data_IF_309733275947
#
_entry.id   IF_309733275947
#
_cell.length_a   1.000
_cell.length_b   1.000
_cell.length_c   1.000
_cell.angle_alpha   90.00
_cell.angle_beta   90.00
_cell.angle_gamma   90.00
#
_symmetry.space_group_name_H-M   'P 1'
#
loop_
_entity.id
_entity.type
_entity.pdbx_description
1 polymer ?
2 non-polymer ?
3 non-polymer ?
4 non-polymer ?
5 water ?
#
# COMPACT_ATOMS: atom_id res chain seq x y z
N UNK A 1 -27.10 -2.70 -5.48
CA UNK A 1 -25.65 -2.90 -5.64
C UNK A 1 -24.90 -2.18 -4.50
N UNK A 2 -23.73 -2.68 -4.16
CA UNK A 2 -22.99 -2.10 -3.06
C UNK A 2 -21.89 -1.14 -3.45
N UNK A 3 -21.50 -0.34 -2.47
CA UNK A 3 -20.40 0.59 -2.65
C UNK A 3 -20.17 1.11 -1.24
N UNK A 4 -19.01 1.71 -1.01
CA UNK A 4 -18.77 2.25 0.31
C UNK A 4 -17.53 3.10 0.30
N UNK A 5 -17.31 3.82 1.38
CA UNK A 5 -16.13 4.65 1.49
C UNK A 5 -15.54 4.34 2.85
N UNK A 6 -14.25 3.99 2.84
CA UNK A 6 -13.55 3.77 4.09
C UNK A 6 -12.54 4.89 4.23
N UNK A 7 -12.44 5.45 5.41
CA UNK A 7 -11.48 6.54 5.61
C UNK A 7 -10.14 6.05 6.12
N UNK A 8 -9.08 6.50 5.48
CA UNK A 8 -7.76 6.15 5.92
C UNK A 8 -7.11 7.34 6.66
N UNK A 9 -6.12 7.05 7.48
CA UNK A 9 -5.43 8.10 8.20
C UNK A 9 -3.95 7.73 8.28
N UNK A 10 -3.08 8.67 7.90
CA UNK A 10 -1.65 8.43 7.93
C UNK A 10 -1.14 8.49 9.37
N UNK A 11 -0.11 7.71 9.64
CA UNK A 11 0.53 7.69 10.95
C UNK A 11 1.60 8.79 10.85
N UNK A 12 2.45 8.91 11.86
CA UNK A 12 3.49 9.94 11.83
C UNK A 12 4.32 9.85 10.53
N UNK A 13 4.55 11.03 9.93
CA UNK A 13 5.30 11.20 8.67
C UNK A 13 4.68 10.44 7.50
N UNK A 14 3.40 10.06 7.63
CA UNK A 14 2.70 9.29 6.59
C UNK A 14 3.45 7.96 6.38
N UNK A 15 3.95 7.34 7.43
CA UNK A 15 4.69 6.12 7.24
C UNK A 15 3.81 4.99 6.74
N UNK A 16 2.58 4.97 7.22
CA UNK A 16 1.61 4.00 6.78
C UNK A 16 0.22 4.60 6.96
N UNK A 17 -0.76 4.04 6.24
CA UNK A 17 -2.14 4.53 6.28
C UNK A 17 -3.02 3.44 6.85
N UNK A 18 -3.76 3.78 7.90
CA UNK A 18 -4.61 2.79 8.56
C UNK A 18 -6.08 3.07 8.35
N UNK A 19 -6.84 1.98 8.29
CA UNK A 19 -8.29 2.06 8.06
C UNK A 19 -8.97 1.03 8.95
N UNK A 20 -10.07 1.41 9.57
CA UNK A 20 -10.78 0.47 10.47
C UNK A 20 -11.50 -0.62 9.66
N UNK A 21 -11.47 -1.84 10.19
CA UNK A 21 -12.08 -2.98 9.52
C UNK A 21 -12.71 -3.77 10.62
N UNK A 22 -13.98 -4.13 10.43
CA UNK A 22 -14.70 -4.87 11.46
C UNK A 22 -14.72 -6.33 11.08
N UNK A 23 -14.24 -7.16 11.99
CA UNK A 23 -14.21 -8.58 11.74
C UNK A 23 -14.89 -9.30 12.90
N UNK A 24 -15.97 -10.01 12.58
CA UNK A 24 -16.70 -10.72 13.64
C UNK A 24 -17.14 -9.76 14.75
N UNK A 25 -17.50 -8.54 14.36
CA UNK A 25 -17.94 -7.55 15.35
C UNK A 25 -16.85 -6.72 16.04
N UNK A 26 -15.59 -7.12 15.89
CA UNK A 26 -14.45 -6.41 16.51
C UNK A 26 -13.74 -5.52 15.48
N UNK A 27 -13.60 -4.23 15.78
CA UNK A 27 -12.91 -3.33 14.84
C UNK A 27 -11.39 -3.29 15.09
N UNK A 28 -10.61 -3.47 14.02
CA UNK A 28 -9.18 -3.46 14.10
C UNK A 28 -8.68 -2.43 13.10
N UNK A 29 -7.54 -1.85 13.39
CA UNK A 29 -6.98 -0.83 12.48
C UNK A 29 -5.96 -1.49 11.57
N UNK A 30 -6.34 -1.63 10.29
CA UNK A 30 -5.46 -2.31 9.36
C UNK A 30 -4.78 -1.45 8.33
N UNK A 31 -3.61 -1.90 7.89
CA UNK A 31 -2.84 -1.21 6.84
C UNK A 31 -3.31 -1.84 5.50
N UNK A 32 -3.90 -1.08 4.57
CA UNK A 32 -4.36 -1.65 3.28
C UNK A 32 -3.16 -1.66 2.36
N UNK A 33 -2.88 -2.83 1.80
CA UNK A 33 -1.69 -3.02 0.99
C UNK A 33 -1.99 -3.63 -0.39
N UNK A 34 -1.95 -2.78 -1.43
CA UNK A 34 -2.21 -3.27 -2.78
C UNK A 34 -1.05 -4.10 -3.35
N UNK A 35 0.00 -4.26 -2.54
CA UNK A 35 1.16 -5.04 -2.91
C UNK A 35 1.16 -6.49 -2.37
N UNK A 36 0.12 -6.88 -1.63
CA UNK A 36 0.06 -8.27 -1.13
C UNK A 36 -1.42 -8.68 -1.15
N UNK A 37 -1.66 -9.97 -0.98
CA UNK A 37 -3.01 -10.51 -1.11
C UNK A 37 -3.50 -11.26 0.09
N UNK A 38 -2.91 -11.01 1.24
CA UNK A 38 -3.36 -11.66 2.49
C UNK A 38 -4.00 -10.71 3.44
N UNK A 39 -5.08 -11.15 4.09
CA UNK A 39 -5.70 -10.31 5.10
C UNK A 39 -5.33 -11.02 6.37
N UNK A 40 -4.39 -10.46 7.14
CA UNK A 40 -3.99 -11.17 8.36
C UNK A 40 -4.09 -10.21 9.53
N UNK A 41 -4.34 -10.75 10.72
CA UNK A 41 -4.52 -9.87 11.86
C UNK A 41 -3.91 -10.41 13.13
N UNK A 42 -3.66 -9.48 14.07
CA UNK A 42 -3.17 -9.84 15.40
C UNK A 42 -4.33 -10.63 15.99
N UNK A 43 -4.01 -11.70 16.72
CA UNK A 43 -5.07 -12.55 17.28
C UNK A 43 -4.67 -13.03 18.67
N UNK A 44 -5.65 -13.67 19.32
CA UNK A 44 -5.49 -14.23 20.65
C UNK A 44 -4.54 -15.45 20.64
N UNK A 45 -4.11 -15.90 19.47
CA UNK A 45 -3.20 -17.03 19.40
C UNK A 45 -1.78 -16.58 19.55
N UNK A 46 -1.54 -15.27 19.62
CA UNK A 46 -0.19 -14.76 19.83
C UNK A 46 0.11 -14.76 21.33
N UNK A 47 1.39 -14.76 21.68
CA UNK A 47 1.80 -14.67 23.10
C UNK A 47 1.15 -13.42 23.65
N UNK A 48 0.65 -13.49 24.88
CA UNK A 48 -0.05 -12.34 25.45
C UNK A 48 0.74 -11.04 25.40
N UNK A 49 2.06 -11.16 25.54
CA UNK A 49 2.90 -9.99 25.55
C UNK A 49 2.85 -9.30 24.19
N UNK A 50 2.66 -10.07 23.13
CA UNK A 50 2.60 -9.49 21.80
C UNK A 50 1.25 -8.92 21.44
N UNK A 51 0.22 -9.23 22.21
CA UNK A 51 -1.10 -8.69 21.95
C UNK A 51 -1.21 -7.30 22.50
N UNK A 52 -0.31 -6.95 23.41
CA UNK A 52 -0.34 -5.63 24.04
C UNK A 52 -0.21 -4.47 23.07
N UNK A 53 -1.10 -3.51 23.25
CA UNK A 53 -1.11 -2.30 22.45
C UNK A 53 -1.87 -2.50 21.15
N UNK A 54 -2.62 -3.58 21.03
CA UNK A 54 -3.34 -3.80 19.80
C UNK A 54 -4.76 -4.22 20.08
N UNK A 55 -5.58 -4.13 19.05
CA UNK A 55 -6.92 -4.68 19.10
C UNK A 55 -6.65 -6.04 18.44
N UNK A 56 -7.24 -7.10 18.97
CA UNK A 56 -6.94 -8.41 18.45
C UNK A 56 -8.20 -9.17 18.15
N UNK A 57 -8.10 -10.04 17.15
CA UNK A 57 -9.21 -10.89 16.73
C UNK A 57 -9.19 -12.20 17.57
N UNK A 58 -10.36 -12.59 18.09
CA UNK A 58 -10.48 -13.86 18.83
C UNK A 58 -11.27 -14.78 17.90
N UNK A 59 -10.58 -15.70 17.25
CA UNK A 59 -11.19 -16.58 16.28
C UNK A 59 -12.27 -17.46 16.87
N UNK A 60 -12.10 -17.81 18.14
CA UNK A 60 -13.03 -18.71 18.82
C UNK A 60 -14.44 -18.16 18.95
N UNK A 61 -14.54 -16.84 19.09
CA UNK A 61 -15.84 -16.22 19.25
C UNK A 61 -16.79 -16.25 18.03
N UNK A 62 -16.26 -16.12 16.82
CA UNK A 62 -17.12 -16.04 15.64
C UNK A 62 -16.59 -16.69 14.37
N UNK A 63 -15.32 -17.04 14.37
CA UNK A 63 -14.73 -17.61 13.17
C UNK A 63 -14.99 -19.09 12.94
N UNK A 64 -14.91 -19.50 11.68
CA UNK A 64 -15.05 -20.91 11.33
C UNK A 64 -13.66 -21.34 10.86
N UNK A 65 -13.03 -22.24 11.59
CA UNK A 65 -11.67 -22.69 11.27
C UNK A 65 -11.59 -23.53 10.02
N UNK A 66 -10.54 -23.32 9.23
CA UNK A 66 -10.29 -24.17 8.08
C UNK A 66 -9.24 -25.14 8.58
N UNK A 67 -9.67 -26.32 9.00
CA UNK A 67 -8.71 -27.30 9.54
C UNK A 67 -7.62 -27.68 8.55
N UNK A 68 -6.37 -27.68 9.02
CA UNK A 68 -5.24 -28.05 8.16
C UNK A 68 -4.66 -26.91 7.28
N UNK A 69 -5.30 -25.75 7.31
CA UNK A 69 -4.81 -24.63 6.50
C UNK A 69 -3.83 -23.72 7.27
N UNK A 70 -2.83 -23.22 6.56
CA UNK A 70 -1.86 -22.33 7.18
C UNK A 70 -1.52 -21.24 6.19
N UNK A 71 -0.78 -20.24 6.65
CA UNK A 71 -0.34 -19.16 5.79
C UNK A 71 1.00 -18.71 6.36
N UNK A 72 1.84 -18.18 5.49
CA UNK A 72 3.15 -17.68 5.87
C UNK A 72 3.52 -16.66 4.81
N UNK A 73 3.86 -15.46 5.26
CA UNK A 73 4.16 -14.40 4.30
C UNK A 73 5.42 -13.67 4.68
N UNK A 74 6.11 -13.19 3.65
CA UNK A 74 7.34 -12.45 3.83
C UNK A 74 7.23 -11.21 2.96
N UNK A 75 7.52 -10.05 3.56
CA UNK A 75 7.46 -8.78 2.86
C UNK A 75 8.82 -8.28 2.45
N UNK A 76 8.80 -7.35 1.48
CA UNK A 76 10.00 -6.74 0.95
C UNK A 76 10.89 -6.11 2.01
N UNK A 77 10.28 -5.48 3.01
CA UNK A 77 11.07 -4.86 4.06
C UNK A 77 11.70 -5.87 5.04
N UNK A 78 11.49 -7.16 4.79
CA UNK A 78 12.06 -8.22 5.64
C UNK A 78 11.19 -8.73 6.77
N UNK A 79 10.01 -8.16 6.94
CA UNK A 79 9.16 -8.62 8.00
C UNK A 79 8.43 -9.89 7.51
N UNK A 80 7.87 -10.63 8.45
CA UNK A 80 7.17 -11.84 8.10
C UNK A 80 6.18 -12.17 9.21
N UNK A 81 5.23 -13.06 8.89
CA UNK A 81 4.24 -13.44 9.85
C UNK A 81 3.65 -14.75 9.34
N UNK A 82 3.07 -15.51 10.26
CA UNK A 82 2.46 -16.80 9.86
C UNK A 82 1.37 -17.22 10.85
N UNK A 83 0.50 -18.14 10.43
CA UNK A 83 -0.57 -18.54 11.32
C UNK A 83 -1.53 -19.52 10.66
N UNK A 84 -2.74 -19.53 11.20
CA UNK A 84 -3.81 -20.39 10.74
C UNK A 84 -4.96 -19.59 10.13
N UNK A 85 -6.04 -20.24 9.73
CA UNK A 85 -7.06 -19.51 8.98
C UNK A 85 -8.47 -19.84 9.40
N UNK A 86 -9.31 -18.80 9.41
CA UNK A 86 -10.72 -18.90 9.75
C UNK A 86 -11.49 -18.05 8.75
N UNK A 87 -12.78 -18.30 8.60
CA UNK A 87 -13.59 -17.47 7.74
C UNK A 87 -14.48 -16.72 8.68
N UNK A 88 -14.84 -15.51 8.32
CA UNK A 88 -15.68 -14.74 9.23
C UNK A 88 -16.24 -13.58 8.40
N UNK A 89 -17.09 -12.76 9.03
CA UNK A 89 -17.63 -11.56 8.37
C UNK A 89 -16.62 -10.43 8.48
N UNK A 90 -16.41 -9.71 7.38
CA UNK A 90 -15.43 -8.63 7.39
C UNK A 90 -16.09 -7.45 6.71
N UNK A 91 -16.18 -6.33 7.43
CA UNK A 91 -16.82 -5.14 6.89
C UNK A 91 -15.83 -4.00 6.74
N UNK A 92 -15.87 -3.36 5.57
CA UNK A 92 -14.95 -2.26 5.32
C UNK A 92 -15.81 -1.19 4.66
N UNK A 93 -15.88 -0.01 5.27
CA UNK A 93 -16.66 1.10 4.69
C UNK A 93 -18.13 0.74 4.41
N UNK A 94 -18.71 -0.08 5.27
CA UNK A 94 -20.09 -0.46 5.12
C UNK A 94 -20.32 -1.62 4.16
N UNK A 95 -19.27 -2.10 3.50
CA UNK A 95 -19.39 -3.22 2.58
C UNK A 95 -18.94 -4.48 3.34
N UNK A 96 -19.82 -5.47 3.43
CA UNK A 96 -19.52 -6.72 4.15
C UNK A 96 -19.25 -7.95 3.28
N UNK A 97 -18.14 -8.61 3.60
CA UNK A 97 -17.75 -9.84 2.94
C UNK A 97 -18.10 -10.96 3.93
N UNK A 98 -19.03 -11.82 3.54
CA UNK A 98 -19.38 -12.93 4.39
C UNK A 98 -18.48 -14.11 3.97
N UNK A 99 -18.04 -14.90 4.93
CA UNK A 99 -17.18 -16.04 4.61
C UNK A 99 -15.76 -15.64 4.17
N UNK A 100 -15.33 -14.42 4.48
CA UNK A 100 -13.99 -14.01 4.07
C UNK A 100 -12.93 -14.73 4.91
N UNK A 101 -11.88 -15.20 4.25
CA UNK A 101 -10.77 -15.84 4.96
C UNK A 101 -9.98 -14.78 5.75
N UNK A 102 -9.87 -14.98 7.06
CA UNK A 102 -9.11 -14.11 7.92
C UNK A 102 -7.92 -14.93 8.42
N UNK A 103 -6.71 -14.45 8.16
CA UNK A 103 -5.53 -15.18 8.56
C UNK A 103 -5.07 -14.71 9.92
N UNK A 104 -5.26 -15.57 10.91
CA UNK A 104 -4.91 -15.27 12.31
C UNK A 104 -3.41 -15.47 12.58
N UNK A 105 -2.75 -14.42 13.07
CA UNK A 105 -1.35 -14.55 13.35
C UNK A 105 -1.06 -15.43 14.56
N UNK A 106 -0.07 -16.30 14.38
CA UNK A 106 0.46 -17.15 15.45
C UNK A 106 1.91 -16.76 15.72
N UNK A 107 2.55 -16.17 14.72
CA UNK A 107 3.92 -15.73 14.88
C UNK A 107 4.05 -14.44 14.05
N UNK A 108 4.85 -13.49 14.54
CA UNK A 108 5.08 -12.23 13.83
C UNK A 108 6.53 -11.83 14.11
N UNK A 109 7.18 -11.26 13.11
CA UNK A 109 8.56 -10.86 13.24
C UNK A 109 8.66 -9.59 14.08
N UNK A 110 9.89 -9.24 14.44
CA UNK A 110 10.13 -8.09 15.28
C UNK A 110 9.51 -6.79 14.77
N UNK A 111 9.57 -6.57 13.46
CA UNK A 111 9.02 -5.34 12.92
C UNK A 111 7.56 -5.18 13.31
N UNK A 112 6.79 -6.27 13.23
CA UNK A 112 5.37 -6.15 13.61
C UNK A 112 5.18 -6.05 15.12
N UNK A 113 6.07 -6.72 15.85
CA UNK A 113 5.98 -6.66 17.29
C UNK A 113 6.23 -5.22 17.76
N UNK A 114 7.02 -4.44 16.99
CA UNK A 114 7.33 -3.06 17.39
C UNK A 114 6.30 -2.04 16.96
N UNK A 115 5.64 -2.31 15.83
CA UNK A 115 4.66 -1.39 15.28
C UNK A 115 3.27 -1.52 15.91
N UNK A 116 2.92 -0.58 16.78
CA UNK A 116 1.60 -0.60 17.39
C UNK A 116 0.57 0.23 16.63
N UNK A 117 0.95 0.76 15.47
CA UNK A 117 0.03 1.59 14.70
C UNK A 117 -1.02 0.75 13.98
N UNK A 118 -0.71 -0.52 13.74
CA UNK A 118 -1.71 -1.33 13.05
C UNK A 118 -1.89 -2.65 13.76
N UNK A 119 -3.00 -3.30 13.42
CA UNK A 119 -3.35 -4.61 13.98
C UNK A 119 -3.30 -5.70 12.90
N UNK A 120 -2.62 -5.43 11.79
CA UNK A 120 -2.54 -6.39 10.70
C UNK A 120 -2.63 -5.67 9.36
N UNK A 121 -2.72 -6.48 8.30
CA UNK A 121 -2.77 -5.96 6.92
C UNK A 121 -3.93 -6.54 6.13
N UNK A 122 -4.48 -5.72 5.25
CA UNK A 122 -5.58 -6.17 4.37
C UNK A 122 -5.04 -6.05 2.95
N UNK A 123 -4.76 -7.19 2.33
CA UNK A 123 -4.16 -7.25 1.00
C UNK A 123 -5.18 -6.94 -0.11
N UNK A 124 -4.72 -6.18 -1.11
CA UNK A 124 -5.58 -5.79 -2.22
C UNK A 124 -4.90 -6.06 -3.56
N UNK A 125 -3.84 -6.87 -3.54
CA UNK A 125 -3.19 -7.29 -4.78
C UNK A 125 -4.13 -8.40 -5.35
N UNK A 126 -3.78 -9.00 -6.50
CA UNK A 126 -4.64 -10.05 -7.04
C UNK A 126 -4.56 -11.30 -6.15
N UNK A 127 -5.68 -12.04 -6.09
CA UNK A 127 -5.78 -13.22 -5.25
C UNK A 127 -4.80 -14.34 -5.60
N UNK A 128 -4.28 -14.31 -6.82
CA UNK A 128 -3.33 -15.34 -7.25
C UNK A 128 -2.10 -15.45 -6.37
N UNK A 129 -1.77 -14.38 -5.64
CA UNK A 129 -0.61 -14.43 -4.77
C UNK A 129 -0.93 -14.58 -3.29
N UNK A 130 -2.18 -14.86 -2.95
CA UNK A 130 -2.55 -15.12 -1.56
C UNK A 130 -1.73 -16.36 -1.09
N UNK A 131 -1.20 -16.33 0.14
CA UNK A 131 -0.33 -17.38 0.66
C UNK A 131 -0.96 -18.59 1.35
N UNK A 132 -2.29 -18.60 1.49
CA UNK A 132 -2.93 -19.69 2.20
C UNK A 132 -2.71 -21.05 1.53
N UNK A 133 -2.33 -22.05 2.34
CA UNK A 133 -2.08 -23.45 1.95
C UNK A 133 -3.08 -24.31 2.72
N UNK A 134 -3.59 -25.39 2.12
CA UNK A 134 -3.23 -25.85 0.77
C UNK A 134 -3.96 -25.23 -0.39
N UNK A 135 -5.04 -24.50 -0.12
CA UNK A 135 -5.77 -23.83 -1.19
C UNK A 135 -5.80 -22.34 -0.83
N UNK A 136 -5.34 -21.50 -1.76
CA UNK A 136 -5.31 -20.06 -1.55
C UNK A 136 -6.75 -19.49 -1.51
N UNK A 137 -6.90 -18.38 -0.80
CA UNK A 137 -8.19 -17.72 -0.61
C UNK A 137 -8.25 -16.39 -1.37
N UNK A 138 -9.44 -15.83 -1.52
CA UNK A 138 -9.59 -14.57 -2.22
C UNK A 138 -9.48 -13.39 -1.28
N UNK A 139 -9.01 -12.27 -1.82
CA UNK A 139 -8.88 -11.05 -1.05
C UNK A 139 -10.26 -10.49 -0.79
N UNK A 140 -10.35 -9.55 0.16
CA UNK A 140 -11.62 -8.94 0.49
C UNK A 140 -12.25 -8.39 -0.80
N UNK A 141 -11.42 -7.76 -1.61
CA UNK A 141 -11.95 -7.17 -2.83
C UNK A 141 -12.50 -8.23 -3.78
N UNK A 142 -11.72 -9.29 -4.02
CA UNK A 142 -12.22 -10.33 -4.90
C UNK A 142 -13.47 -10.98 -4.33
N UNK A 143 -13.58 -11.05 -3.01
CA UNK A 143 -14.77 -11.66 -2.42
C UNK A 143 -16.04 -10.86 -2.67
N UNK A 144 -15.93 -9.54 -2.58
CA UNK A 144 -17.09 -8.66 -2.72
C UNK A 144 -17.32 -8.07 -4.12
N UNK A 145 -16.32 -8.18 -4.97
CA UNK A 145 -16.31 -7.59 -6.30
C UNK A 145 -17.62 -7.72 -7.09
N UNK A 146 -18.17 -8.92 -7.12
CA UNK A 146 -19.36 -9.13 -7.91
C UNK A 146 -20.59 -8.44 -7.33
N UNK A 147 -20.56 -8.05 -6.06
CA UNK A 147 -21.71 -7.38 -5.46
C UNK A 147 -21.62 -5.84 -5.59
N UNK A 148 -20.45 -5.33 -5.94
CA UNK A 148 -20.24 -3.89 -6.08
C UNK A 148 -20.93 -3.36 -7.33
N UNK A 149 -21.24 -2.07 -7.31
CA UNK A 149 -21.85 -1.39 -8.47
C UNK A 149 -20.88 -1.49 -9.66
N UNK A 150 -19.58 -1.33 -9.41
CA UNK A 150 -18.55 -1.48 -10.43
C UNK A 150 -17.44 -2.20 -9.72
N UNK A 151 -16.76 -3.11 -10.41
CA UNK A 151 -15.72 -3.94 -9.84
C UNK A 151 -14.36 -3.24 -9.77
N UNK A 152 -14.32 -2.21 -8.97
CA UNK A 152 -13.11 -1.39 -8.80
C UNK A 152 -13.13 -0.77 -7.43
N UNK A 153 -11.95 -0.24 -7.06
CA UNK A 153 -11.78 0.52 -5.83
C UNK A 153 -10.84 1.66 -6.24
N UNK A 154 -10.86 2.75 -5.49
CA UNK A 154 -10.01 3.89 -5.85
C UNK A 154 -9.47 4.44 -4.56
N UNK A 155 -8.32 5.10 -4.66
CA UNK A 155 -7.73 5.62 -3.44
C UNK A 155 -7.18 7.03 -3.59
N UNK A 156 -7.37 7.79 -2.52
CA UNK A 156 -6.82 9.13 -2.37
C UNK A 156 -6.10 9.10 -0.99
N UNK A 157 -4.77 9.00 -1.04
CA UNK A 157 -3.92 9.05 0.16
C UNK A 157 -3.45 10.51 0.23
N UNK A 158 -3.39 11.09 1.41
CA UNK A 158 -2.99 12.51 1.51
C UNK A 158 -1.87 12.68 2.50
N UNK A 159 -1.25 13.87 2.48
CA UNK A 159 -0.17 14.17 3.41
C UNK A 159 -0.77 14.74 4.71
N UNK A 160 -0.58 14.01 5.81
CA UNK A 160 -1.09 14.47 7.10
C UNK A 160 -2.55 14.92 7.13
N UNK A 161 -3.41 14.18 6.44
CA UNK A 161 -4.82 14.47 6.45
C UNK A 161 -5.47 13.13 6.14
N UNK A 162 -6.70 12.96 6.55
CA UNK A 162 -7.42 11.70 6.29
C UNK A 162 -7.67 11.60 4.80
N UNK A 163 -7.71 10.38 4.29
CA UNK A 163 -7.94 10.15 2.89
C UNK A 163 -9.05 9.11 2.78
N UNK A 164 -9.26 8.60 1.57
CA UNK A 164 -10.30 7.63 1.45
C UNK A 164 -9.94 6.49 0.52
N UNK A 165 -10.63 5.38 0.77
CA UNK A 165 -10.67 4.23 -0.13
C UNK A 165 -12.12 4.19 -0.61
N UNK A 166 -12.35 4.35 -1.91
CA UNK A 166 -13.72 4.26 -2.44
C UNK A 166 -13.91 2.84 -3.00
N UNK A 167 -14.92 2.13 -2.54
CA UNK A 167 -15.20 0.79 -3.08
C UNK A 167 -16.42 0.78 -3.95
N UNK A 168 -16.24 0.30 -5.19
CA UNK A 168 -17.37 0.14 -6.11
C UNK A 168 -17.85 1.38 -6.84
N UNK A 169 -17.13 2.50 -6.72
CA UNK A 169 -17.54 3.70 -7.41
C UNK A 169 -16.39 4.68 -7.42
N UNK A 170 -16.46 5.62 -8.35
CA UNK A 170 -15.46 6.65 -8.52
C UNK A 170 -16.00 7.99 -8.05
N UNK A 171 -15.23 8.67 -7.21
CA UNK A 171 -15.67 9.96 -6.68
C UNK A 171 -14.92 11.02 -7.51
N UNK A 172 -15.60 11.59 -8.50
CA UNK A 172 -14.97 12.57 -9.37
C UNK A 172 -14.55 13.86 -8.67
N UNK A 173 -15.06 14.11 -7.46
CA UNK A 173 -14.69 15.34 -6.78
C UNK A 173 -13.29 15.20 -6.16
N UNK A 174 -12.71 14.00 -6.21
CA UNK A 174 -11.39 13.76 -5.65
C UNK A 174 -10.21 14.09 -6.56
N UNK A 175 -10.49 14.39 -7.83
CA UNK A 175 -9.40 14.70 -8.77
C UNK A 175 -9.82 15.77 -9.73
N UNK A 176 -8.82 16.32 -10.40
CA UNK A 176 -9.02 17.36 -11.38
C UNK A 176 -8.96 16.78 -12.80
N UNK A 177 -9.81 17.28 -13.70
CA UNK A 177 -9.80 16.80 -15.06
C UNK A 177 -10.41 15.39 -15.15
N UNK A 178 -10.00 14.64 -16.18
CA UNK A 178 -10.48 13.29 -16.40
C UNK A 178 -9.40 12.27 -16.11
N UNK A 179 -9.83 11.04 -15.82
CA UNK A 179 -8.89 9.96 -15.58
C UNK A 179 -8.26 9.50 -16.88
N UNK A 180 -7.02 9.04 -16.80
CA UNK A 180 -6.34 8.47 -17.94
C UNK A 180 -6.07 7.02 -17.52
N UNK A 181 -6.45 6.06 -18.35
CA UNK A 181 -6.26 4.66 -18.02
C UNK A 181 -5.09 4.06 -18.71
N UNK A 182 -4.51 3.02 -18.10
CA UNK A 182 -3.39 2.32 -18.69
C UNK A 182 -3.61 0.84 -18.31
N UNK A 183 -3.14 -0.07 -19.17
CA UNK A 183 -3.39 -1.50 -18.93
C UNK A 183 -2.50 -2.03 -17.83
N UNK A 184 -3.01 -3.03 -17.09
CA UNK A 184 -2.28 -3.64 -16.01
C UNK A 184 -1.86 -5.06 -16.37
N UNK A 185 -0.63 -5.42 -16.05
CA UNK A 185 -0.14 -6.77 -16.26
C UNK A 185 -0.28 -7.45 -14.87
N UNK A 186 -1.22 -8.35 -14.69
CA UNK A 186 -1.37 -9.00 -13.38
C UNK A 186 -0.72 -10.36 -13.28
N UNK A 187 0.17 -10.69 -14.22
CA UNK A 187 0.82 -11.99 -14.24
C UNK A 187 1.58 -12.33 -12.95
N UNK A 188 2.12 -11.33 -12.27
CA UNK A 188 2.81 -11.60 -11.00
C UNK A 188 1.93 -11.28 -9.78
N UNK A 189 0.65 -11.07 -10.03
CA UNK A 189 -0.30 -10.77 -8.96
C UNK A 189 -0.31 -9.31 -8.51
N UNK A 190 0.43 -8.46 -9.21
CA UNK A 190 0.46 -7.03 -8.83
C UNK A 190 -0.32 -6.15 -9.78
N UNK A 191 -0.61 -4.91 -9.34
CA UNK A 191 -1.22 -3.92 -10.20
C UNK A 191 0.01 -3.26 -10.85
N UNK A 192 0.57 -3.95 -11.83
CA UNK A 192 1.75 -3.52 -12.54
C UNK A 192 1.41 -2.73 -13.80
N UNK A 193 2.16 -1.68 -14.08
CA UNK A 193 1.88 -0.87 -15.28
C UNK A 193 3.21 -0.36 -15.87
N UNK A 194 3.17 0.07 -17.12
CA UNK A 194 4.37 0.57 -17.79
C UNK A 194 4.41 2.08 -17.85
N UNK A 195 5.60 2.65 -17.65
CA UNK A 195 5.75 4.08 -17.86
C UNK A 195 6.64 4.21 -19.10
N UNK A 196 6.32 5.19 -19.94
CA UNK A 196 7.08 5.37 -21.19
C UNK A 196 8.36 6.16 -21.06
N UNK A 197 8.41 7.00 -20.05
CA UNK A 197 9.59 7.80 -19.78
C UNK A 197 9.43 8.46 -18.41
N UNK A 198 10.51 9.06 -17.93
CA UNK A 198 10.44 9.76 -16.66
C UNK A 198 11.32 11.02 -16.81
N UNK A 199 11.06 11.95 -15.91
CA UNK A 199 11.85 13.16 -15.79
C UNK A 199 12.13 13.38 -14.30
N UNK A 200 13.41 13.39 -13.98
CA UNK A 200 13.88 13.63 -12.64
C UNK A 200 14.57 14.99 -12.69
N UNK A 201 13.83 16.04 -12.31
CA UNK A 201 14.40 17.39 -12.31
C UNK A 201 14.77 17.71 -13.72
N UNK A 202 16.04 17.99 -13.94
CA UNK A 202 16.55 18.35 -15.26
C UNK A 202 16.97 17.19 -16.15
N UNK A 203 16.82 15.95 -15.66
CA UNK A 203 17.22 14.77 -16.45
C UNK A 203 16.00 13.90 -16.80
N UNK A 204 15.91 13.47 -18.04
CA UNK A 204 14.83 12.60 -18.49
C UNK A 204 15.44 11.30 -18.91
N UNK A 205 14.65 10.23 -18.92
CA UNK A 205 15.21 8.95 -19.31
C UNK A 205 14.13 8.02 -19.84
N UNK A 206 14.56 6.83 -20.19
CA UNK A 206 13.66 5.83 -20.73
C UNK A 206 12.73 5.19 -19.71
N UNK A 207 11.74 4.47 -20.23
CA UNK A 207 10.70 3.80 -19.44
C UNK A 207 11.09 2.54 -18.65
N UNK A 208 10.11 2.05 -17.91
CA UNK A 208 10.32 0.87 -17.05
C UNK A 208 8.94 0.50 -16.53
N UNK A 209 8.84 -0.57 -15.76
CA UNK A 209 7.53 -0.91 -15.20
C UNK A 209 7.59 -0.78 -13.69
N UNK A 210 6.42 -0.75 -13.07
CA UNK A 210 6.38 -0.67 -11.63
C UNK A 210 5.00 -1.02 -11.16
N UNK A 211 4.86 -1.14 -9.86
CA UNK A 211 3.59 -1.50 -9.27
C UNK A 211 3.01 -0.38 -8.39
N UNK A 212 1.67 -0.24 -8.42
CA UNK A 212 0.97 0.75 -7.61
C UNK A 212 0.84 0.05 -6.24
N UNK A 213 1.54 0.55 -5.22
CA UNK A 213 1.56 -0.13 -3.93
C UNK A 213 1.29 0.80 -2.72
N UNK A 214 0.05 0.77 -2.24
CA UNK A 214 -0.34 1.57 -1.09
C UNK A 214 0.40 1.16 0.19
N UNK A 215 0.87 -0.08 0.22
CA UNK A 215 1.58 -0.63 1.37
C UNK A 215 3.04 -0.23 1.53
N UNK A 216 3.62 0.48 0.56
CA UNK A 216 5.02 0.87 0.64
C UNK A 216 5.07 2.37 0.89
N UNK A 217 5.83 2.80 1.87
CA UNK A 217 5.88 4.22 2.21
C UNK A 217 6.45 5.13 1.13
N UNK A 218 7.53 4.65 0.54
CA UNK A 218 8.29 5.47 -0.40
C UNK A 218 8.16 5.09 -1.86
N UNK A 219 8.82 5.88 -2.71
CA UNK A 219 8.88 5.68 -4.16
C UNK A 219 10.24 5.02 -4.38
N UNK A 220 10.23 3.73 -4.67
CA UNK A 220 11.46 2.96 -4.84
C UNK A 220 11.76 2.77 -6.33
N UNK A 221 12.94 3.20 -6.74
CA UNK A 221 13.33 3.21 -8.13
C UNK A 221 14.69 2.59 -8.32
N UNK A 222 15.07 2.39 -9.57
CA UNK A 222 16.37 1.81 -9.84
C UNK A 222 17.45 2.71 -9.33
N UNK A 223 18.56 2.12 -8.91
CA UNK A 223 19.67 2.88 -8.36
C UNK A 223 20.16 3.96 -9.30
N UNK A 224 20.13 3.72 -10.61
CA UNK A 224 20.61 4.72 -11.57
C UNK A 224 19.74 5.96 -11.56
N UNK A 225 18.43 5.75 -11.40
CA UNK A 225 17.48 6.84 -11.33
C UNK A 225 17.63 7.58 -9.99
N UNK A 226 17.80 6.81 -8.92
CA UNK A 226 17.99 7.44 -7.62
C UNK A 226 19.25 8.33 -7.65
N UNK A 227 20.33 7.79 -8.23
CA UNK A 227 21.56 8.57 -8.29
C UNK A 227 21.33 9.83 -9.09
N UNK A 228 20.64 9.67 -10.20
CA UNK A 228 20.38 10.78 -11.09
C UNK A 228 19.57 11.86 -10.38
N UNK A 229 18.63 11.45 -9.56
CA UNK A 229 17.80 12.41 -8.84
C UNK A 229 18.63 13.17 -7.80
N UNK A 230 19.32 12.43 -6.92
CA UNK A 230 20.08 13.09 -5.85
C UNK A 230 21.34 13.84 -6.27
N UNK A 231 21.81 13.57 -7.48
CA UNK A 231 22.98 14.28 -7.98
C UNK A 231 22.55 15.75 -8.09
N UNK A 232 21.24 15.98 -8.17
CA UNK A 232 20.70 17.33 -8.30
C UNK A 232 20.32 18.03 -7.01
N UNK A 233 20.50 17.33 -5.90
CA UNK A 233 20.13 17.85 -4.61
C UNK A 233 21.38 18.24 -3.87
N UNK A 234 21.48 19.52 -3.56
CA UNK A 234 22.65 20.02 -2.89
C UNK A 234 22.87 19.35 -1.55
N UNK A 235 24.06 18.73 -1.43
CA UNK A 235 24.50 18.05 -0.21
C UNK A 235 23.85 16.71 0.17
N UNK A 236 22.98 16.16 -0.69
CA UNK A 236 22.33 14.89 -0.35
C UNK A 236 23.38 13.82 -0.19
N UNK A 237 23.18 12.95 0.80
CA UNK A 237 24.10 11.85 1.08
C UNK A 237 23.34 10.71 1.72
N UNK A 238 23.90 9.52 1.59
CA UNK A 238 23.31 8.36 2.20
C UNK A 238 23.63 8.31 3.67
N UNK A 239 22.65 7.94 4.46
CA UNK A 239 22.83 7.85 5.89
C UNK A 239 22.12 6.59 6.32
N UNK A 240 22.90 5.56 6.62
CA UNK A 240 22.33 4.28 7.00
C UNK A 240 21.57 4.34 8.31
N UNK A 241 21.85 5.34 9.15
CA UNK A 241 21.11 5.52 10.38
C UNK A 241 19.64 5.88 10.03
N UNK A 242 19.46 6.59 8.91
CA UNK A 242 18.14 7.05 8.47
C UNK A 242 17.47 6.06 7.51
N UNK A 243 18.28 5.31 6.75
CA UNK A 243 17.69 4.35 5.82
C UNK A 243 17.84 4.70 4.34
N UNK A 244 18.63 5.71 4.03
CA UNK A 244 18.79 6.08 2.63
C UNK A 244 19.33 7.50 2.50
N UNK A 245 19.06 8.11 1.34
CA UNK A 245 19.54 9.47 1.11
C UNK A 245 18.83 10.47 2.00
N UNK A 246 19.62 11.38 2.56
CA UNK A 246 19.07 12.44 3.39
C UNK A 246 19.63 13.78 2.87
N UNK A 247 19.02 14.87 3.30
CA UNK A 247 19.45 16.21 2.89
C UNK A 247 18.90 17.23 3.85
N UNK A 248 19.42 18.45 3.74
CA UNK A 248 18.98 19.49 4.63
C UNK A 248 17.51 19.69 4.35
N UNK A 249 16.71 19.76 5.40
CA UNK A 249 15.28 19.92 5.25
C UNK A 249 14.84 21.15 4.46
N UNK A 250 15.67 22.17 4.42
CA UNK A 250 15.29 23.38 3.69
C UNK A 250 15.61 23.33 2.20
N UNK A 251 16.26 22.25 1.76
CA UNK A 251 16.62 22.08 0.36
C UNK A 251 15.43 22.10 -0.59
N UNK A 252 15.62 22.71 -1.74
CA UNK A 252 14.59 22.77 -2.77
C UNK A 252 14.78 21.49 -3.59
N UNK A 253 13.75 20.63 -3.59
CA UNK A 253 13.82 19.37 -4.34
C UNK A 253 13.19 19.47 -5.72
N UNK A 254 13.81 18.82 -6.69
CA UNK A 254 13.22 18.81 -8.04
C UNK A 254 11.98 17.93 -8.05
N UNK A 255 11.13 18.17 -9.03
CA UNK A 255 9.94 17.34 -9.18
C UNK A 255 10.41 16.06 -9.87
N UNK A 256 9.54 15.05 -9.82
CA UNK A 256 9.78 13.79 -10.48
C UNK A 256 8.47 13.47 -11.19
N UNK A 257 8.56 13.07 -12.45
CA UNK A 257 7.33 12.78 -13.18
C UNK A 257 7.53 11.56 -14.07
N UNK A 258 6.41 10.93 -14.43
CA UNK A 258 6.47 9.76 -15.33
C UNK A 258 5.36 9.88 -16.34
N UNK A 259 5.62 9.38 -17.54
CA UNK A 259 4.60 9.45 -18.59
C UNK A 259 3.92 8.10 -18.67
N UNK A 260 2.62 8.10 -18.52
CA UNK A 260 1.88 6.85 -18.52
C UNK A 260 0.77 6.95 -19.56
N UNK A 261 0.94 6.29 -20.70
CA UNK A 261 -0.07 6.31 -21.75
C UNK A 261 -0.48 7.72 -22.10
N UNK A 262 0.51 8.60 -22.23
CA UNK A 262 0.26 9.99 -22.60
C UNK A 262 -0.04 11.00 -21.48
N UNK A 263 -0.30 10.49 -20.28
CA UNK A 263 -0.58 11.32 -19.11
C UNK A 263 0.72 11.53 -18.32
N UNK A 264 0.99 12.75 -17.89
CA UNK A 264 2.17 12.99 -17.09
C UNK A 264 1.80 13.05 -15.59
N UNK A 265 2.24 12.05 -14.84
CA UNK A 265 1.95 12.02 -13.41
C UNK A 265 3.13 12.71 -12.75
N UNK A 266 2.89 13.85 -12.12
CA UNK A 266 3.97 14.59 -11.48
C UNK A 266 3.94 14.56 -9.98
N UNK A 267 5.08 14.20 -9.38
CA UNK A 267 5.17 14.25 -7.93
C UNK A 267 5.98 15.54 -7.67
N UNK A 268 5.37 16.52 -7.02
CA UNK A 268 6.08 17.76 -6.74
C UNK A 268 7.22 17.54 -5.75
N UNK A 269 8.27 18.32 -5.89
CA UNK A 269 9.39 18.18 -4.99
C UNK A 269 8.99 18.27 -3.50
N UNK A 270 8.00 19.07 -3.16
CA UNK A 270 7.60 19.19 -1.77
C UNK A 270 7.16 17.86 -1.16
N UNK A 271 6.54 17.00 -1.96
CA UNK A 271 6.12 15.68 -1.47
C UNK A 271 7.27 14.70 -1.35
N UNK A 272 8.36 14.98 -2.03
CA UNK A 272 9.54 14.12 -1.96
C UNK A 272 10.32 14.37 -0.65
N UNK A 273 9.98 15.41 0.10
CA UNK A 273 10.64 15.58 1.40
C UNK A 273 9.74 14.79 2.34
N UNK A 274 10.19 13.58 2.69
CA UNK A 274 9.41 12.68 3.54
C UNK A 274 9.21 13.18 4.96
N UNK A 275 10.28 13.67 5.56
CA UNK A 275 10.16 14.17 6.92
C UNK A 275 11.51 14.04 7.56
N UNK A 276 11.56 14.37 8.85
CA UNK A 276 12.79 14.29 9.64
C UNK A 276 13.36 12.92 9.48
N UNK A 277 14.65 12.87 9.20
CA UNK A 277 15.35 11.60 8.98
C UNK A 277 15.44 10.77 10.26
N UNK A 278 15.27 11.42 11.41
CA UNK A 278 15.37 10.72 12.69
C UNK A 278 16.83 10.54 13.08
N UNK A 279 17.72 11.24 12.37
CA UNK A 279 19.15 11.17 12.66
C UNK A 279 19.55 12.62 12.64
N UNK A 280 19.46 13.24 13.80
CA UNK A 280 19.80 14.64 13.91
C UNK A 280 18.80 15.50 13.20
N UNK A 281 19.34 16.47 12.48
CA UNK A 281 18.53 17.45 11.77
C UNK A 281 18.24 17.34 10.27
N UNK A 282 18.61 16.24 9.64
CA UNK A 282 18.34 16.10 8.20
C UNK A 282 16.93 15.52 7.93
N UNK A 283 16.56 15.55 6.66
CA UNK A 283 15.28 15.02 6.19
C UNK A 283 15.53 13.84 5.28
N UNK A 284 14.65 12.85 5.35
CA UNK A 284 14.79 11.68 4.53
C UNK A 284 14.11 11.89 3.18
N UNK A 285 14.74 11.45 2.09
CA UNK A 285 14.16 11.59 0.78
C UNK A 285 13.05 10.56 0.50
N UNK A 286 12.01 11.00 -0.21
CA UNK A 286 10.87 10.15 -0.58
C UNK A 286 11.23 9.13 -1.64
N UNK A 287 12.31 9.37 -2.39
CA UNK A 287 12.79 8.46 -3.42
C UNK A 287 13.99 7.67 -2.87
N UNK A 288 13.97 6.33 -2.99
CA UNK A 288 15.09 5.52 -2.49
C UNK A 288 15.19 4.30 -3.38
N UNK A 289 16.26 3.54 -3.18
CA UNK A 289 16.55 2.36 -3.99
C UNK A 289 15.54 1.22 -3.86
N UNK A 290 15.31 0.51 -4.97
CA UNK A 290 14.44 -0.64 -4.99
C UNK A 290 15.26 -1.90 -4.77
N UNK A 291 16.50 -1.76 -4.32
CA UNK A 291 17.32 -2.92 -4.01
C UNK A 291 17.71 -3.84 -5.17
N UNK A 292 17.58 -3.33 -6.39
CA UNK A 292 17.95 -4.10 -7.58
C UNK A 292 16.92 -5.14 -8.02
N UNK A 293 15.69 -5.03 -7.55
CA UNK A 293 14.65 -6.01 -7.96
C UNK A 293 14.16 -6.01 -9.42
N UNK A 294 14.53 -5.01 -10.21
CA UNK A 294 14.16 -4.99 -11.62
C UNK A 294 12.83 -4.32 -11.97
N UNK A 295 12.14 -3.76 -10.98
CA UNK A 295 10.91 -3.03 -11.23
C UNK A 295 10.73 -2.01 -10.11
N UNK A 296 9.96 -0.97 -10.39
CA UNK A 296 9.77 0.13 -9.44
C UNK A 296 8.53 -0.03 -8.56
N UNK A 297 8.63 0.52 -7.36
CA UNK A 297 7.52 0.46 -6.43
C UNK A 297 6.94 1.86 -6.28
N UNK A 298 5.75 2.08 -6.84
CA UNK A 298 5.12 3.37 -6.73
C UNK A 298 4.32 3.40 -5.43
N UNK A 299 5.02 3.77 -4.38
CA UNK A 299 4.50 3.83 -3.02
C UNK A 299 3.76 5.10 -2.67
N UNK A 300 3.52 5.26 -1.38
CA UNK A 300 2.72 6.37 -0.92
C UNK A 300 3.19 7.77 -1.34
N UNK A 301 4.50 7.97 -1.43
CA UNK A 301 5.02 9.28 -1.84
C UNK A 301 4.42 9.63 -3.22
N UNK A 302 4.34 8.67 -4.12
CA UNK A 302 3.77 8.92 -5.44
C UNK A 302 2.26 9.03 -5.36
N UNK A 303 1.66 8.14 -4.58
CA UNK A 303 0.19 8.10 -4.48
C UNK A 303 -0.42 9.35 -3.89
N UNK A 304 0.34 10.05 -3.05
CA UNK A 304 -0.14 11.30 -2.46
C UNK A 304 -0.43 12.36 -3.49
N UNK A 305 0.10 12.19 -4.70
CA UNK A 305 -0.15 13.18 -5.75
C UNK A 305 -1.31 12.84 -6.69
N UNK A 306 -1.85 11.63 -6.60
CA UNK A 306 -2.85 11.18 -7.56
C UNK A 306 -4.04 10.55 -6.92
N UNK A 307 -5.12 10.52 -7.69
CA UNK A 307 -6.30 9.75 -7.31
C UNK A 307 -6.09 8.55 -8.24
N UNK A 308 -6.16 7.33 -7.71
CA UNK A 308 -5.91 6.17 -8.55
C UNK A 308 -7.04 5.16 -8.48
N UNK A 309 -7.50 4.76 -9.64
CA UNK A 309 -8.56 3.76 -9.75
C UNK A 309 -7.98 2.41 -10.13
N UNK A 310 -8.26 1.41 -9.27
CA UNK A 310 -7.83 0.01 -9.48
C UNK A 310 -9.08 -0.68 -10.04
N UNK A 311 -9.08 -0.91 -11.36
CA UNK A 311 -10.23 -1.49 -12.04
C UNK A 311 -10.00 -2.95 -12.46
N UNK A 312 -10.81 -3.86 -11.94
CA UNK A 312 -10.64 -5.25 -12.30
C UNK A 312 -11.00 -5.56 -13.76
N UNK A 313 -11.81 -4.72 -14.40
CA UNK A 313 -12.13 -4.94 -15.82
C UNK A 313 -10.97 -4.44 -16.66
N UNK A 314 -10.26 -5.36 -17.26
CA UNK A 314 -9.07 -5.02 -18.02
C UNK A 314 -8.05 -6.11 -17.75
N UNK A 315 -7.41 -6.06 -16.58
CA UNK A 315 -7.58 -4.98 -15.61
C UNK A 315 -6.84 -3.69 -16.06
N UNK A 316 -7.10 -2.60 -15.38
CA UNK A 316 -6.44 -1.37 -15.74
C UNK A 316 -6.40 -0.39 -14.56
N UNK A 317 -5.49 0.58 -14.64
CA UNK A 317 -5.34 1.60 -13.61
C UNK A 317 -5.67 2.95 -14.21
N UNK A 318 -6.46 3.76 -13.51
CA UNK A 318 -6.81 5.11 -13.95
C UNK A 318 -6.07 6.10 -13.03
N UNK A 319 -5.61 7.21 -13.61
CA UNK A 319 -4.90 8.23 -12.83
C UNK A 319 -5.37 9.64 -13.18
N UNK A 320 -5.36 10.50 -12.17
CA UNK A 320 -5.65 11.93 -12.37
C UNK A 320 -5.05 12.65 -11.18
N UNK A 321 -4.67 13.91 -11.32
CA UNK A 321 -4.11 14.62 -10.17
C UNK A 321 -5.12 14.79 -9.05
N UNK A 322 -4.69 14.58 -7.80
CA UNK A 322 -5.64 14.77 -6.71
C UNK A 322 -6.10 16.20 -6.60
N UNK A 323 -7.38 16.35 -6.26
CA UNK A 323 -7.97 17.67 -6.11
C UNK A 323 -7.56 18.33 -4.78
#
# INVERSE_FOLDING_TARGET
AASGVATNTPTANDEEYITPVTIGGTTLNLNFDTGSADLWVFSTELPASQQSGHSVYNPSATGKELSGYTWSISYGDGSSASGNVFTDSVTVGGVTAHGQAVQAAQQISAQFQQDTNNDGLLGLAFSSINTVQPQSQTTFFDTVKSSLAQPLFAVALKHQQPGVYDFGFIDSSKYTGSLTYTGVDNSQGFWSFNVDSYTAGSQSGDGFSGIADTGTTLLLLDDSVVSQYYSQVSGAQQDSNAGGYVFDCSTNLPDFSVSISGYTATVPGSLINYGPSGDGSTCLGGIQSNSGIGFSIFGDIFLKSQYVVFDSDGPQLGFAPQA
#
